data_IF_162235114891
#
_entry.id   IF_162235114891
#
_cell.length_a   1.000
_cell.length_b   1.000
_cell.length_c   1.000
_cell.angle_alpha   90.00
_cell.angle_beta   90.00
_cell.angle_gamma   90.00
#
_symmetry.space_group_name_H-M   'P 1'
#
loop_
_entity.id
_entity.type
_entity.pdbx_description
1 polymer ?
#
# COMPACT_ATOMS: atom_id res chain seq x y z
N UNK A 1 -17.62 -53.30 3.46
CA UNK A 1 -16.49 -52.41 2.85
C UNK A 1 -16.76 -50.75 2.97
N UNK A 2 -16.00 -50.25 4.31
CA UNK A 2 -16.21 -49.01 4.49
C UNK A 2 -16.23 -47.90 3.55
N UNK A 3 -16.50 -46.84 3.04
CA UNK A 3 -16.48 -45.93 2.20
C UNK A 3 -15.67 -44.80 2.56
N UNK A 4 -15.21 -44.99 3.64
CA UNK A 4 -13.96 -44.12 4.53
C UNK A 4 -12.57 -44.50 4.02
N UNK A 5 -12.09 -46.00 3.08
CA UNK A 5 -10.87 -46.49 2.90
C UNK A 5 -10.79 -46.20 1.41
N UNK A 6 -11.55 -45.58 0.87
CA UNK A 6 -11.54 -45.10 -0.87
C UNK A 6 -10.73 -43.52 -1.27
N UNK A 7 -10.75 -42.69 0.49
CA UNK A 7 -10.65 -41.37 -0.08
C UNK A 7 -9.60 -41.16 0.46
N UNK A 8 -8.03 -40.73 -0.02
CA UNK A 8 -7.15 -40.93 0.84
C UNK A 8 -6.75 -39.23 0.93
N UNK A 9 -7.70 -37.97 0.69
CA UNK A 9 -7.54 -36.75 0.58
C UNK A 9 -8.56 -35.91 1.72
N UNK A 10 -9.51 -37.06 2.39
CA UNK A 10 -10.58 -36.11 3.15
C UNK A 10 -11.65 -37.21 4.19
N UNK A 11 -11.68 -37.24 5.09
CA UNK A 11 -12.21 -38.62 5.43
C UNK A 11 -13.75 -37.64 5.58
N UNK A 12 -14.84 -38.26 4.17
CA UNK A 12 -15.95 -37.68 4.11
C UNK A 12 -16.90 -37.75 5.14
N UNK A 13 -17.84 -36.30 5.16
CA UNK A 13 -18.88 -36.22 5.89
C UNK A 13 -19.51 -37.09 6.88
N UNK A 14 -19.06 -37.79 7.85
CA UNK A 14 -19.04 -38.24 8.97
C UNK A 14 -19.68 -37.58 10.18
N UNK A 15 -21.03 -37.68 10.58
CA UNK A 15 -21.13 -36.49 11.27
C UNK A 15 -20.38 -36.47 12.73
N UNK A 16 -19.39 -38.01 12.95
CA UNK A 16 -19.04 -38.17 13.75
C UNK A 16 -17.09 -37.43 14.11
N UNK A 17 -16.72 -37.96 13.09
CA UNK A 17 -16.08 -37.25 12.26
C UNK A 17 -15.64 -35.45 12.01
N UNK A 18 -16.80 -34.70 12.04
CA UNK A 18 -17.15 -33.44 11.71
C UNK A 18 -17.15 -33.25 13.36
N UNK A 19 -17.69 -33.89 14.35
CA UNK A 19 -17.42 -33.57 15.95
C UNK A 19 -16.60 -33.09 16.72
N UNK A 20 -15.59 -34.87 15.73
CA UNK A 20 -14.15 -34.68 16.93
C UNK A 20 -13.28 -33.58 15.99
N UNK A 21 -13.59 -32.83 14.70
CA UNK A 21 -12.47 -31.80 14.18
C UNK A 21 -13.21 -30.80 14.78
N UNK A 22 -14.35 -30.40 15.01
CA UNK A 22 -15.34 -29.43 15.80
C UNK A 22 -14.10 -29.11 17.28
N UNK A 23 -14.32 -30.10 18.13
CA UNK A 23 -13.63 -30.33 19.46
C UNK A 23 -11.98 -30.01 19.16
N UNK A 24 -11.59 -30.45 18.56
CA UNK A 24 -9.88 -30.63 17.90
C UNK A 24 -10.08 -29.00 17.44
N UNK A 25 -10.64 -28.32 16.48
CA UNK A 25 -10.32 -27.26 16.11
C UNK A 25 -10.56 -26.12 17.42
N UNK A 26 -11.69 -26.36 17.96
CA UNK A 26 -12.12 -25.72 19.39
C UNK A 26 -10.42 -25.24 20.32
N UNK A 27 -10.42 -26.61 21.03
CA UNK A 27 -9.12 -26.97 21.58
C UNK A 27 -8.07 -26.25 20.86
N UNK A 28 -7.85 -26.12 19.62
CA UNK A 28 -6.41 -25.74 19.28
C UNK A 28 -6.74 -23.85 19.13
N UNK A 29 -7.39 -23.67 19.01
CA UNK A 29 -7.92 -22.14 19.12
C UNK A 29 -7.63 -21.31 20.74
N UNK A 30 -8.56 -22.14 21.50
CA UNK A 30 -8.08 -22.16 22.89
C UNK A 30 -6.54 -22.31 23.07
N UNK A 31 -6.35 -23.02 22.85
CA UNK A 31 -4.51 -23.04 23.73
C UNK A 31 -3.70 -21.85 22.74
N UNK A 32 -4.14 -21.54 21.50
CA UNK A 32 -3.55 -20.50 21.04
C UNK A 32 -3.53 -19.21 20.88
N UNK A 33 -5.09 -18.68 21.55
CA UNK A 33 -5.66 -17.70 22.05
C UNK A 33 -4.75 -17.26 24.03
N UNK A 34 -4.76 -18.81 24.59
CA UNK A 34 -4.41 -18.53 26.32
C UNK A 34 -2.69 -18.58 25.72
N UNK A 35 -1.93 -18.82 24.77
CA UNK A 35 -0.62 -19.11 24.38
C UNK A 35 -0.30 -17.43 24.29
N UNK A 36 -0.61 -16.86 23.40
CA UNK A 36 -0.91 -15.52 23.14
C UNK A 36 -1.32 -14.15 24.37
N UNK A 37 -1.54 -14.55 25.20
CA UNK A 37 -2.14 -13.86 26.41
C UNK A 37 -1.08 -14.10 27.46
N UNK A 38 -0.58 -15.45 27.68
CA UNK A 38 0.38 -15.29 28.55
C UNK A 38 1.69 -15.91 28.54
N UNK A 39 1.95 -15.79 27.37
CA UNK A 39 3.43 -17.11 26.74
C UNK A 39 3.78 -16.08 25.53
N UNK A 40 3.49 -14.49 25.12
CA UNK A 40 3.72 -13.48 24.12
C UNK A 40 4.92 -14.16 23.32
N UNK A 41 6.11 -13.87 23.91
CA UNK A 41 7.14 -14.38 23.30
C UNK A 41 7.45 -15.85 22.60
N UNK A 42 7.30 -17.10 23.21
CA UNK A 42 6.54 -17.94 22.94
C UNK A 42 5.90 -18.11 21.85
N UNK A 43 4.67 -17.56 21.78
CA UNK A 43 4.12 -17.57 20.76
C UNK A 43 4.21 -16.65 19.36
N UNK A 44 5.16 -15.91 19.50
CA UNK A 44 5.80 -15.11 18.74
C UNK A 44 6.47 -16.19 18.02
N UNK A 45 7.34 -16.38 18.64
CA UNK A 45 8.99 -17.36 18.24
C UNK A 45 8.11 -18.20 17.21
N UNK A 46 7.09 -19.15 17.66
CA UNK A 46 6.37 -20.01 16.47
C UNK A 46 5.45 -19.73 15.71
N UNK A 47 5.56 -18.47 15.26
CA UNK A 47 4.29 -17.85 14.80
C UNK A 47 4.21 -17.79 13.25
N UNK A 48 5.78 -17.74 12.32
CA UNK A 48 6.26 -17.92 11.02
C UNK A 48 5.84 -19.27 10.77
N UNK A 49 5.89 -20.25 11.73
CA UNK A 49 5.66 -21.45 11.39
C UNK A 49 3.91 -21.97 11.07
N UNK A 50 3.35 -21.02 12.13
CA UNK A 50 2.20 -21.97 12.16
C UNK A 50 0.66 -20.59 11.77
N UNK A 51 1.60 -19.81 11.29
CA UNK A 51 0.90 -18.40 10.63
C UNK A 51 -0.26 -19.12 9.40
N UNK A 52 0.59 -19.58 8.53
CA UNK A 52 -0.28 -20.08 7.30
C UNK A 52 -1.33 -21.24 7.52
N UNK A 53 -1.18 -21.99 8.77
CA UNK A 53 -2.27 -22.93 8.58
C UNK A 53 -3.31 -22.32 9.95
N UNK A 54 -3.20 -21.43 10.39
CA UNK A 54 -4.02 -20.39 11.33
C UNK A 54 -5.10 -19.60 10.47
N UNK A 55 -4.33 -19.26 9.24
CA UNK A 55 -5.22 -18.39 8.54
C UNK A 55 -6.07 -18.86 7.45
N UNK A 56 -5.19 -20.43 6.81
CA UNK A 56 -5.78 -21.49 6.31
C UNK A 56 -7.68 -22.01 7.32
N UNK A 57 -6.99 -22.42 8.48
CA UNK A 57 -8.60 -22.69 9.31
C UNK A 57 -9.48 -21.41 9.46
N UNK A 58 -9.19 -20.68 10.12
CA UNK A 58 -9.92 -18.52 9.25
C UNK A 58 -10.59 -19.12 8.29
N UNK A 59 -9.86 -19.06 7.21
CA UNK A 59 -10.74 -19.41 5.68
C UNK A 59 -11.77 -20.26 5.75
N UNK A 60 -11.58 -21.43 6.56
CA UNK A 60 -11.86 -22.80 6.14
C UNK A 60 -12.84 -23.00 7.24
N UNK A 61 -13.08 -22.38 8.19
CA UNK A 61 -14.42 -22.43 9.96
C UNK A 61 -13.99 -21.21 10.40
N UNK A 62 -15.75 -20.37 10.25
CA UNK A 62 -15.81 -19.21 10.69
C UNK A 62 -15.84 -18.89 12.26
N UNK A 63 -16.06 -19.95 13.04
CA UNK A 63 -16.03 -20.32 14.07
C UNK A 63 -14.66 -20.18 15.23
N UNK A 64 -13.68 -20.62 14.33
CA UNK A 64 -12.35 -20.78 14.40
C UNK A 64 -11.47 -19.16 13.90
N UNK A 65 -12.30 -18.64 12.80
CA UNK A 65 -11.84 -17.30 12.63
C UNK A 65 -12.24 -16.30 13.60
N UNK A 66 -13.77 -16.20 13.97
CA UNK A 66 -13.74 -15.53 15.11
C UNK A 66 -12.99 -15.63 16.29
N UNK A 67 -12.27 -16.39 17.25
CA UNK A 67 -11.75 -17.23 17.81
C UNK A 67 -10.58 -16.54 18.18
N UNK A 68 -9.94 -16.52 16.89
CA UNK A 68 -8.76 -16.03 16.39
C UNK A 68 -8.49 -14.43 16.21
N UNK A 69 -9.14 -14.24 15.84
CA UNK A 69 -9.17 -13.18 14.73
C UNK A 69 -8.10 -11.80 15.81
N UNK A 70 -8.52 -11.86 17.42
CA UNK A 70 -8.07 -11.07 18.22
C UNK A 70 -6.26 -11.52 18.40
N UNK A 71 -6.00 -12.51 18.22
CA UNK A 71 -4.80 -13.32 18.35
C UNK A 71 -3.93 -13.64 17.02
N UNK A 72 -3.99 -13.36 15.83
CA UNK A 72 -3.58 -12.94 15.23
C UNK A 72 -2.65 -12.33 15.09
N UNK A 73 -1.13 -12.64 14.76
CA UNK A 73 -0.06 -11.70 14.72
C UNK A 73 0.20 -11.62 13.39
N UNK A 74 0.35 -9.76 13.51
CA UNK A 74 0.99 -9.21 12.16
C UNK A 74 2.16 -8.71 12.35
N UNK A 75 3.67 -8.69 11.72
CA UNK A 75 4.88 -8.59 11.48
C UNK A 75 4.69 -6.93 10.77
N UNK A 76 5.47 -6.22 11.67
CA UNK A 76 5.40 -4.93 11.52
C UNK A 76 6.67 -4.43 10.66
N UNK A 77 6.84 -3.18 9.93
CA UNK A 77 8.05 -3.12 9.20
C UNK A 77 9.51 -2.82 10.08
N UNK A 78 9.23 -2.75 11.24
CA UNK A 78 10.74 -3.17 12.30
C UNK A 78 10.50 -4.61 12.95
N UNK A 79 10.46 -5.35 12.26
CA UNK A 79 10.33 -6.96 12.33
C UNK A 79 9.18 -7.26 13.89
N UNK A 80 8.51 -6.22 14.48
CA UNK A 80 7.87 -6.65 16.19
C UNK A 80 6.39 -7.30 15.31
N UNK A 81 6.26 -7.98 16.56
CA UNK A 81 4.63 -9.14 15.91
C UNK A 81 3.05 -7.81 16.75
N UNK A 82 1.91 -7.70 15.91
CA UNK A 82 1.52 -7.04 16.45
C UNK A 82 0.02 -7.62 16.12
N UNK A 83 -0.66 -7.85 17.21
CA UNK A 83 -2.10 -8.32 17.17
C UNK A 83 -3.09 -7.05 16.48
N UNK A 84 -4.27 -7.67 15.51
CA UNK A 84 -5.15 -6.98 14.86
C UNK A 84 -5.50 -5.58 15.51
N UNK A 85 -5.81 -5.70 17.24
CA UNK A 85 -6.31 -4.57 17.73
C UNK A 85 -4.71 -4.00 17.51
N UNK A 86 -3.50 -4.31 17.57
CA UNK A 86 -2.52 -3.42 18.23
C UNK A 86 -2.75 -2.65 16.69
N UNK A 87 -2.52 -3.19 15.39
CA UNK A 87 -2.19 -2.93 14.30
C UNK A 87 -3.39 -1.47 13.89
N UNK A 88 -4.63 -1.17 14.09
CA UNK A 88 -5.62 -0.40 14.21
C UNK A 88 -5.29 0.53 15.00
N UNK A 89 -4.53 0.42 16.10
CA UNK A 89 -4.41 1.61 17.04
C UNK A 89 -2.54 2.82 15.91
N UNK A 90 -2.05 1.97 15.46
CA UNK A 90 -0.75 2.43 15.38
C UNK A 90 -0.65 3.65 14.77
N UNK A 91 -1.76 3.53 13.62
CA UNK A 91 -1.67 4.63 12.63
C UNK A 91 -2.76 5.83 12.53
N UNK A 92 -3.25 5.71 13.86
CA UNK A 92 -3.77 6.95 14.30
C UNK A 92 -3.49 8.30 14.24
N UNK A 93 -3.53 9.23 13.46
CA UNK A 93 -3.15 10.15 13.54
C UNK A 93 -4.33 11.11 14.88
N UNK A 94 -3.28 11.31 16.19
CA UNK A 94 -4.05 12.47 17.07
C UNK A 94 -3.62 13.26 16.51
N UNK A 95 -5.07 14.29 16.14
CA UNK A 95 -5.38 16.11 15.38
C UNK A 95 -4.30 16.63 16.68
N UNK A 96 -3.67 16.16 17.95
CA UNK A 96 -3.09 17.06 18.45
C UNK A 96 -1.51 17.37 18.58
N UNK A 97 -0.77 16.02 18.34
CA UNK A 97 0.68 15.48 17.86
C UNK A 97 1.29 16.54 16.49
N UNK A 98 0.00 17.28 15.57
CA UNK A 98 0.57 17.85 14.72
C UNK A 98 1.59 19.67 15.33
N UNK A 99 1.54 20.03 16.48
CA UNK A 99 2.12 21.12 16.79
C UNK A 99 3.36 21.37 17.07
N UNK A 100 4.28 20.25 17.06
CA UNK A 100 5.95 20.26 17.21
C UNK A 100 6.47 20.35 15.99
N UNK A 101 6.75 21.76 16.22
CA UNK A 101 8.36 22.43 15.33
C UNK A 101 8.33 22.19 13.58
N UNK A 102 7.57 22.90 12.37
CA UNK A 102 8.17 23.58 11.44
C UNK A 102 9.16 24.68 12.13
N UNK A 103 10.33 24.54 12.15
CA UNK A 103 11.11 25.73 12.00
C UNK A 103 11.72 25.83 11.12
N UNK A 104 12.17 27.11 10.31
CA UNK A 104 12.48 27.53 8.95
C UNK A 104 13.76 27.35 9.46
N UNK A 105 14.86 27.52 8.73
CA UNK A 105 16.33 27.33 8.66
C UNK A 105 17.01 28.82 9.18
N UNK A 106 16.15 30.04 9.94
CA UNK A 106 16.15 31.21 10.53
C UNK A 106 15.67 30.86 11.93
N UNK A 107 14.93 30.35 12.49
CA UNK A 107 14.94 30.04 13.56
C UNK A 107 13.57 31.10 14.38
N UNK A 108 12.37 31.21 13.44
CA UNK A 108 11.55 32.16 13.94
C UNK A 108 9.96 30.89 13.94
N UNK A 109 9.58 31.07 14.58
CA UNK A 109 8.63 30.21 14.84
C UNK A 109 6.92 31.35 14.04
N UNK A 110 6.76 30.92 13.24
CA UNK A 110 5.20 31.81 12.59
C UNK A 110 4.41 31.17 13.06
N UNK A 111 3.68 31.93 13.51
CA UNK A 111 1.96 32.21 13.84
C UNK A 111 0.81 31.71 13.35
N UNK A 112 0.34 30.92 12.85
CA UNK A 112 -0.76 30.66 11.50
C UNK A 112 -2.10 31.08 13.16
N UNK A 113 -2.52 32.32 12.19
CA UNK A 113 -3.96 32.94 12.70
C UNK A 113 -4.88 31.24 12.52
N UNK A 114 -5.66 31.21 13.66
CA UNK A 114 -6.86 30.27 13.14
C UNK A 114 -7.99 31.22 13.37
N UNK A 115 -8.66 30.96 12.21
CA UNK A 115 -10.13 31.45 11.91
C UNK A 115 -11.32 30.34 12.45
N UNK A 116 -11.46 30.68 13.30
CA UNK A 116 -12.24 29.32 14.27
C UNK A 116 -13.83 29.59 13.48
N UNK A 117 -14.14 29.01 12.55
CA UNK A 117 -15.33 29.13 11.83
C UNK A 117 -16.11 27.90 12.33
N UNK A 118 -17.29 28.59 13.53
CA UNK A 118 -18.33 27.08 14.23
C UNK A 118 -19.43 27.29 13.14
N UNK A 119 -19.84 26.18 12.80
CA UNK A 119 -21.22 25.77 12.59
C UNK A 119 -21.15 24.40 13.15
N UNK A 120 -22.34 24.58 14.26
CA UNK A 120 -22.68 23.54 15.18
C UNK A 120 -23.46 23.03 13.99
N UNK A 121 -23.47 21.63 13.79
CA UNK A 121 -24.49 20.59 13.31
C UNK A 121 -24.47 19.47 13.40
N UNK A 122 -25.23 18.66 14.06
CA UNK A 122 -25.10 16.83 13.80
C UNK A 122 -23.98 16.32 14.18
N UNK A 123 -23.91 15.79 15.51
CA UNK A 123 -23.22 14.56 15.74
C UNK A 123 -23.69 13.20 14.93
N UNK A 124 -23.25 13.05 13.74
CA UNK A 124 -23.16 11.78 13.10
C UNK A 124 -21.92 11.11 13.54
N UNK A 125 -21.23 10.28 14.74
CA UNK A 125 -19.81 9.73 14.97
C UNK A 125 -20.00 8.98 13.34
N UNK A 126 -19.74 9.24 12.31
CA UNK A 126 -18.94 8.90 11.11
C UNK A 126 -18.25 7.86 11.72
N UNK A 127 -18.24 6.94 11.68
CA UNK A 127 -17.46 5.34 11.92
C UNK A 127 -15.98 5.58 10.74
N UNK A 128 -14.84 6.36 11.66
CA UNK A 128 -13.96 6.82 10.48
C UNK A 128 -13.06 5.14 10.15
N UNK A 129 -13.32 4.51 8.75
CA UNK A 129 -12.74 3.67 8.86
C UNK A 129 -11.39 3.62 8.92
N UNK A 130 -10.77 2.31 9.25
CA UNK A 130 -9.23 1.79 9.71
C UNK A 130 -8.80 1.06 9.11
N UNK A 131 -7.82 2.17 8.56
CA UNK A 131 -6.50 1.21 7.42
C UNK A 131 -5.38 0.62 7.81
N UNK A 132 -5.29 -0.27 7.39
CA UNK A 132 -3.97 -0.96 7.76
C UNK A 132 -3.25 -1.08 7.07
N UNK A 133 -2.08 -0.44 6.51
CA UNK A 133 -1.32 -0.60 5.50
C UNK A 133 -0.20 -1.92 5.15
N UNK A 134 -0.03 -2.61 4.43
CA UNK A 134 0.58 -3.92 4.20
C UNK A 134 1.46 -3.61 2.65
N UNK A 135 2.86 -4.33 2.88
CA UNK A 135 3.42 -4.79 2.22
C UNK A 135 4.01 -6.30 2.18
N UNK A 136 3.89 -6.45 0.31
CA UNK A 136 3.66 -7.94 0.04
C UNK A 136 5.20 -8.01 -0.50
N UNK A 137 6.29 -6.80 -1.30
CA UNK A 137 8.05 -7.66 -1.50
C UNK A 137 8.36 -6.19 -1.08
N UNK A 138 9.30 -6.48 0.21
CA UNK A 138 9.80 -5.31 1.13
C UNK A 138 11.21 -4.73 -0.09
N UNK A 139 12.11 -5.69 -1.12
CA UNK A 139 12.65 -5.03 -1.89
C UNK A 139 12.08 -4.41 -3.07
N UNK A 140 10.61 -4.68 -3.91
CA UNK A 140 10.08 -4.15 -4.66
C UNK A 140 9.05 -2.47 -4.02
N UNK A 141 8.86 -2.75 -3.13
CA UNK A 141 8.42 -1.31 -1.80
C UNK A 141 9.59 -0.92 -0.73
N UNK A 142 10.49 -1.19 -1.68
CA UNK A 142 11.39 -0.43 -0.31
C UNK A 142 11.54 1.16 -0.36
N UNK A 143 10.93 1.67 -1.49
CA UNK A 143 10.88 3.30 -1.41
C UNK A 143 9.64 3.88 -0.31
N UNK A 144 8.68 2.80 -0.95
CA UNK A 144 7.63 3.35 0.18
C UNK A 144 7.73 3.29 1.90
N UNK A 145 8.01 1.99 1.78
CA UNK A 145 8.85 1.62 3.12
C UNK A 145 9.62 3.02 3.80
N UNK A 146 10.73 3.48 2.99
CA UNK A 146 11.49 4.46 3.23
C UNK A 146 10.48 5.73 3.61
N UNK A 147 9.16 6.13 2.90
CA UNK A 147 8.50 6.87 3.22
C UNK A 147 7.48 6.65 4.56
N UNK A 148 7.35 5.48 4.43
CA UNK A 148 6.01 4.76 5.54
C UNK A 148 7.06 5.44 7.09
N UNK A 149 7.95 5.24 6.96
CA UNK A 149 9.07 5.31 8.30
C UNK A 149 9.51 6.55 8.59
N UNK A 150 9.61 7.90 7.30
CA UNK A 150 10.14 9.25 7.33
C UNK A 150 8.77 9.91 7.88
N UNK A 151 8.03 9.18 7.74
CA UNK A 151 6.33 9.75 8.24
C UNK A 151 5.83 9.44 9.67
N UNK A 152 6.29 8.17 10.28
CA UNK A 152 6.30 7.31 11.13
C UNK A 152 4.98 6.90 11.69
N UNK A 153 4.96 6.32 10.22
CA UNK A 153 3.67 5.43 9.65
C UNK A 153 4.04 4.22 9.70
N UNK A 154 3.52 2.81 9.91
CA UNK A 154 3.92 1.68 10.16
C UNK A 154 2.81 1.00 9.15
N UNK A 155 3.19 -0.29 8.56
CA UNK A 155 2.28 -1.33 7.96
C UNK A 155 2.92 -2.62 8.01
N UNK A 156 1.95 -3.66 8.03
CA UNK A 156 2.31 -5.04 8.22
C UNK A 156 2.66 -5.99 7.32
N UNK A 157 3.67 -6.48 6.92
CA UNK A 157 4.40 -7.70 6.02
C UNK A 157 3.73 -8.54 5.77
N UNK A 158 2.91 -8.74 4.86
CA UNK A 158 1.70 -9.85 4.41
C UNK A 158 2.71 -10.83 2.84
N UNK A 159 3.44 -11.29 3.28
CA UNK A 159 4.17 -12.03 1.74
C UNK A 159 3.63 -13.30 1.26
N UNK A 160 2.98 -13.89 2.00
CA UNK A 160 2.31 -15.55 1.93
C UNK A 160 1.21 -15.01 1.03
N UNK A 161 1.22 -15.83 0.33
CA UNK A 161 0.07 -16.26 -0.59
C UNK A 161 -1.71 -16.15 -0.08
N UNK A 162 -1.17 -17.25 1.09
CA UNK A 162 -2.54 -17.26 1.50
C UNK A 162 -3.11 -15.49 2.54
N UNK A 163 -2.16 -14.81 2.52
CA UNK A 163 -2.66 -13.46 3.17
C UNK A 163 -4.02 -12.58 2.68
N UNK A 164 -3.70 -12.17 1.09
CA UNK A 164 -4.68 -11.99 0.40
C UNK A 164 -5.93 -12.18 0.27
N UNK A 165 -6.43 -13.82 0.62
CA UNK A 165 -7.87 -14.18 0.56
C UNK A 165 -7.61 -13.81 2.12
N UNK A 166 -7.11 -13.87 3.04
CA UNK A 166 -7.35 -14.04 4.27
C UNK A 166 -7.44 -12.62 4.89
N UNK A 167 -6.93 -11.31 4.56
CA UNK A 167 -7.15 -9.73 4.84
C UNK A 167 -8.66 -9.55 4.36
N UNK A 168 -8.99 -10.49 2.97
CA UNK A 168 -10.18 -9.53 1.87
C UNK A 168 -11.51 -10.57 2.71
N UNK A 169 -11.52 -11.85 3.62
CA UNK A 169 -12.18 -12.43 3.81
C UNK A 169 -12.19 -11.71 5.82
N UNK A 170 -10.93 -10.91 6.29
CA UNK A 170 -11.11 -9.92 6.83
C UNK A 170 -11.59 -8.63 7.13
N UNK A 171 -11.84 -8.24 6.06
CA UNK A 171 -12.50 -6.82 5.61
C UNK A 171 -13.92 -7.34 5.79
N UNK A 172 -14.24 -8.30 5.20
CA UNK A 172 -15.37 -8.39 5.28
C UNK A 172 -16.14 -9.16 6.28
N UNK A 173 -15.62 -9.47 6.97
CA UNK A 173 -16.24 -9.73 8.70
C UNK A 173 -16.32 -8.66 9.97
N UNK A 174 -15.70 -7.59 9.25
CA UNK A 174 -15.45 -6.52 10.01
C UNK A 174 -15.52 -5.33 9.65
N UNK A 175 -16.58 -4.58 9.51
CA UNK A 175 -17.29 -3.69 9.19
C UNK A 175 -16.36 -2.02 9.89
N UNK A 176 -15.60 -1.25 9.02
CA UNK A 176 -15.12 -0.48 9.22
C UNK A 176 -13.65 -0.79 9.54
N UNK A 177 -12.89 -2.06 8.84
CA UNK A 177 -11.64 -2.03 8.52
C UNK A 177 -11.27 -2.36 7.60
N UNK A 178 -10.08 -1.74 6.98
CA UNK A 178 -9.22 -1.48 5.25
C UNK A 178 -7.68 -1.97 5.52
N UNK A 179 -7.49 -2.87 4.28
CA UNK A 179 -6.18 -3.54 4.20
C UNK A 179 -5.75 -2.49 3.03
N UNK A 180 -5.26 -1.85 2.55
CA UNK A 180 -4.33 -1.29 1.52
C UNK A 180 -3.03 -0.97 1.35
N UNK A 181 -2.43 -1.89 0.40
CA UNK A 181 -1.39 -1.66 0.24
C UNK A 181 -0.60 -0.28 0.09
N UNK A 182 0.40 -0.28 0.52
CA UNK A 182 1.76 1.08 0.77
C UNK A 182 1.59 1.45 -0.34
N UNK A 183 1.34 1.01 -1.22
CA UNK A 183 1.66 1.43 -3.15
C UNK A 183 0.36 1.50 -3.64
N UNK A 184 -0.61 1.66 -2.81
CA UNK A 184 -1.83 1.82 -3.60
C UNK A 184 -1.93 3.46 -4.26
N UNK A 185 -2.15 4.58 -2.79
CA UNK A 185 -2.86 5.35 -3.12
C UNK A 185 -1.91 6.24 -1.67
N UNK A 186 -1.47 7.63 -2.14
CA UNK A 186 -0.53 8.40 -1.39
C UNK A 186 -1.31 8.88 -0.11
N UNK A 187 -1.22 8.28 0.78
CA UNK A 187 -2.07 8.73 2.01
C UNK A 187 -1.89 10.36 2.38
N UNK A 188 -2.68 11.23 2.69
CA UNK A 188 -2.30 12.61 2.90
C UNK A 188 -1.51 13.30 4.13
N UNK A 189 -0.80 11.78 4.97
CA UNK A 189 0.02 11.79 5.77
C UNK A 189 1.87 12.32 4.98
N UNK A 190 1.80 12.19 3.57
CA UNK A 190 2.69 12.20 2.59
C UNK A 190 2.86 13.52 2.07
N UNK A 191 1.58 14.22 1.96
CA UNK A 191 1.59 15.22 1.08
C UNK A 191 1.74 16.72 2.28
N UNK A 192 1.96 17.62 1.63
CA UNK A 192 2.19 19.29 2.65
C UNK A 192 0.73 19.35 2.74
N UNK A 193 0.77 20.25 3.73
CA UNK A 193 -0.65 21.05 3.71
C UNK A 193 -0.68 22.15 2.48
N UNK A 194 -1.92 21.83 1.32
CA UNK A 194 -1.78 22.56 0.71
C UNK A 194 -3.58 23.55 0.64
N UNK A 195 -3.32 24.92 0.28
CA UNK A 195 -4.62 25.48 0.31
C UNK A 195 -5.41 25.37 -1.07
N UNK A 196 -6.75 25.09 -0.39
CA UNK A 196 -7.82 24.94 -1.98
C UNK A 196 -7.36 25.72 -3.25
N UNK A 197 -6.88 26.66 -2.98
CA UNK A 197 -6.68 27.63 -4.08
C UNK A 197 -5.61 26.82 -4.92
N UNK A 198 -4.28 26.14 -4.28
CA UNK A 198 -3.09 25.87 -4.11
C UNK A 198 -3.69 24.96 -5.43
N UNK A 199 -4.55 24.02 -4.57
CA UNK A 199 -4.70 22.74 -4.99
C UNK A 199 -5.61 22.74 -6.55
N UNK A 200 -6.07 23.57 -6.77
CA UNK A 200 -6.92 23.58 -7.98
C UNK A 200 -5.92 23.99 -9.54
N UNK A 201 -5.27 24.72 -8.79
CA UNK A 201 -3.89 25.34 -10.20
C UNK A 201 -3.03 23.76 -10.33
N UNK A 202 -3.19 23.44 -9.17
CA UNK A 202 -2.16 22.13 -9.59
C UNK A 202 -2.84 20.81 -9.92
N UNK A 203 -4.47 21.31 -10.20
CA UNK A 203 -5.09 19.89 -10.77
C UNK A 203 -4.95 20.50 -12.31
N UNK A 204 -5.45 21.98 -12.26
CA UNK A 204 -5.18 22.39 -13.76
C UNK A 204 -3.89 22.27 -14.86
N UNK A 205 -2.77 22.44 -13.59
CA UNK A 205 -1.17 21.59 -14.31
C UNK A 205 -1.28 20.27 -14.66
N UNK A 206 -1.97 19.52 -13.78
CA UNK A 206 -1.88 17.87 -14.25
C UNK A 206 -2.78 17.58 -14.75
N UNK A 207 -3.87 18.30 -15.64
CA UNK A 207 -4.46 18.26 -17.42
C UNK A 207 -3.19 18.21 -17.93
N UNK A 208 -2.69 19.12 -17.74
CA UNK A 208 -1.71 19.50 -19.11
C UNK A 208 -0.29 19.25 -18.86
N UNK A 209 0.20 18.64 -18.04
CA UNK A 209 1.37 17.65 -17.70
C UNK A 209 0.83 15.93 -18.23
N UNK A 210 -0.59 15.94 -17.98
CA UNK A 210 -1.06 14.61 -18.24
C UNK A 210 -1.10 13.94 -19.84
N UNK A 211 -1.54 15.27 -20.73
CA UNK A 211 -1.71 15.18 -22.02
C UNK A 211 0.22 14.81 -22.37
N UNK A 212 0.94 15.72 -22.21
CA UNK A 212 2.35 15.75 -22.49
C UNK A 212 3.03 14.29 -22.24
N UNK A 213 2.78 13.73 -20.65
CA UNK A 213 2.94 12.68 -20.22
C UNK A 213 2.42 11.20 -21.29
N UNK A 214 1.11 11.36 -21.10
CA UNK A 214 0.41 10.21 -22.64
C UNK A 214 1.08 10.97 -24.20
N UNK A 215 1.50 11.75 -24.31
CA UNK A 215 2.11 11.94 -25.74
C UNK A 215 3.70 10.77 -25.71
N UNK A 216 3.99 11.82 -24.50
CA UNK A 216 5.65 10.54 -24.47
C UNK A 216 5.53 9.28 -24.19
N UNK A 217 5.29 8.38 -23.45
CA UNK A 217 4.71 7.50 -23.24
C UNK A 217 3.60 6.97 -24.31
N UNK A 218 3.14 7.55 -25.20
CA UNK A 218 2.08 6.87 -25.97
C UNK A 218 1.47 5.70 -25.84
N UNK A 219 1.01 6.85 -24.44
CA UNK A 219 -0.32 5.63 -23.54
C UNK A 219 -1.17 6.31 -22.50
N UNK A 220 -2.76 6.55 -23.67
CA UNK A 220 -3.46 7.29 -23.42
C UNK A 220 -4.22 7.00 -22.10
N UNK A 221 -4.16 5.92 -21.17
CA UNK A 221 -4.65 5.23 -20.58
C UNK A 221 -3.97 5.90 -19.01
N UNK A 222 -2.79 6.15 -18.88
CA UNK A 222 -1.97 6.77 -17.89
C UNK A 222 -2.49 7.96 -17.11
N UNK A 223 -2.83 7.95 -15.88
CA UNK A 223 -3.18 9.22 -15.21
C UNK A 223 -2.29 9.91 -14.89
N UNK A 224 -2.37 11.42 -14.40
CA UNK A 224 -1.52 11.91 -14.22
C UNK A 224 -1.71 12.78 -12.83
N UNK A 225 -1.46 12.77 -11.45
CA UNK A 225 -1.66 13.61 -10.73
C UNK A 225 -0.40 14.65 -10.39
N UNK A 226 -0.18 15.96 -9.72
CA UNK A 226 0.23 16.75 -9.12
C UNK A 226 0.03 16.96 -7.59
N UNK A 227 1.16 16.77 -7.03
CA UNK A 227 0.97 16.73 -5.68
C UNK A 227 1.95 17.32 -4.73
N UNK A 228 2.11 17.81 -3.62
CA UNK A 228 2.81 18.71 -2.87
C UNK A 228 2.94 17.85 -1.89
N UNK A 229 4.53 17.17 -1.84
CA UNK A 229 4.90 15.75 -1.25
C UNK A 229 6.16 16.61 -0.16
N UNK A 230 5.97 16.28 1.25
CA UNK A 230 7.16 16.58 2.20
C UNK A 230 8.42 16.37 1.68
N UNK A 231 8.71 15.04 1.41
CA UNK A 231 9.90 14.87 0.68
C UNK A 231 10.14 15.62 -0.45
N UNK A 232 10.77 16.11 0.12
CA UNK A 232 11.15 17.33 -1.60
C UNK A 232 12.07 16.43 -2.89
N UNK A 233 12.90 15.15 -2.13
CA UNK A 233 13.65 14.47 -2.73
C UNK A 233 13.22 13.01 -3.87
N UNK A 234 11.95 13.28 -3.47
CA UNK A 234 11.54 12.50 -4.48
C UNK A 234 10.52 13.14 -5.28
N UNK A 235 11.03 12.89 -6.50
CA UNK A 235 10.20 13.74 -8.64
C UNK A 235 8.75 12.85 -8.40
N UNK A 236 8.84 11.79 -8.30
CA UNK A 236 7.75 10.94 -9.19
C UNK A 236 7.08 9.86 -8.16
N UNK A 237 6.49 8.94 -8.11
CA UNK A 237 5.84 8.02 -7.30
C UNK A 237 4.63 7.17 -8.40
N UNK A 238 4.69 5.84 -8.22
CA UNK A 238 3.73 5.27 -9.25
C UNK A 238 2.66 4.79 -7.95
N UNK A 239 1.38 5.01 -8.37
CA UNK A 239 0.39 4.41 -8.00
C UNK A 239 -0.47 3.50 -8.44
N UNK A 240 -0.82 2.61 -7.73
CA UNK A 240 -2.14 1.75 -8.86
C UNK A 240 -2.97 1.51 -7.56
N UNK A 241 -4.46 1.80 -8.05
CA UNK A 241 -5.61 1.65 -7.28
C UNK A 241 -5.58 0.35 -6.40
N UNK A 242 -5.80 -0.21 -5.15
CA UNK A 242 -6.43 -1.05 -4.65
C UNK A 242 -6.72 -2.56 -5.15
N UNK A 243 -7.96 -1.86 -5.59
CA UNK A 243 -8.79 -2.95 -6.87
C UNK A 243 -7.94 -3.23 -7.79
N UNK A 244 -7.35 -2.66 -8.62
CA UNK A 244 -6.40 -3.14 -9.49
C UNK A 244 -5.38 -3.90 -9.32
N UNK A 245 -5.00 -3.12 -7.82
CA UNK A 245 -3.67 -4.51 -7.64
C UNK A 245 -4.49 -5.87 -7.14
N UNK A 246 -5.40 -5.96 -6.68
CA UNK A 246 -5.95 -7.23 -6.01
C UNK A 246 -6.33 -7.93 -7.41
N UNK A 247 -7.02 -7.75 -8.60
CA UNK A 247 -7.16 -8.26 -9.54
C UNK A 247 -5.53 -8.55 -10.05
N UNK A 248 -4.82 -7.94 -10.31
CA UNK A 248 -3.39 -8.64 -11.02
C UNK A 248 -2.97 -9.24 -9.92
N UNK A 249 -2.92 -9.82 -8.65
CA UNK A 249 -2.82 -10.43 -8.06
C UNK A 249 -3.56 -12.21 -8.27
N UNK A 250 -4.67 -11.54 -8.26
CA UNK A 250 -5.81 -12.27 -8.27
C UNK A 250 -5.25 -13.12 -10.17
N UNK A 251 -4.90 -12.35 -10.92
CA UNK A 251 -4.86 -13.11 -12.22
C UNK A 251 -3.50 -13.93 -11.97
N UNK A 252 -2.33 -13.61 -11.36
CA UNK A 252 -0.96 -13.91 -11.22
C UNK A 252 -1.30 -15.51 -10.14
N UNK A 253 -1.92 -15.14 -9.54
CA UNK A 253 -2.53 -17.01 -9.15
C UNK A 253 -3.18 -17.62 -9.33
N UNK A 254 -4.07 -17.55 -10.62
CA UNK A 254 -4.82 -18.19 -11.55
C UNK A 254 -4.66 -18.22 -12.98
N UNK A 255 -3.74 -17.14 -13.08
CA UNK A 255 -3.40 -17.20 -15.17
C UNK A 255 -2.22 -17.50 -15.29
N UNK A 256 -1.95 -18.41 -14.87
CA UNK A 256 -0.21 -19.25 -15.00
C UNK A 256 0.48 -18.80 -16.53
N UNK A 257 0.51 -17.51 -17.14
CA UNK A 257 1.16 -17.50 -18.54
C UNK A 257 0.27 -16.31 -19.54
N UNK A 258 -0.62 -15.49 -19.00
CA UNK A 258 -1.41 -14.25 -19.32
C UNK A 258 0.13 -13.17 -19.49
N UNK A 259 -0.25 -12.91 -20.66
CA UNK A 259 0.97 -11.15 -20.90
C UNK A 259 0.17 -10.09 -20.01
N UNK A 260 0.88 -10.33 -19.16
CA UNK A 260 0.46 -9.04 -18.25
C UNK A 260 0.43 -7.67 -18.79
N UNK A 261 1.70 -7.58 -19.92
CA UNK A 261 1.42 -6.44 -20.90
C UNK A 261 0.14 -6.10 -21.67
N UNK A 262 -0.66 -6.98 -21.56
CA UNK A 262 -2.11 -6.43 -22.17
C UNK A 262 -3.00 -5.98 -21.24
N UNK A 263 -2.47 -5.97 -19.99
CA UNK A 263 -3.23 -5.22 -18.84
C UNK A 263 -2.44 -3.90 -17.76
N UNK A 264 -1.49 -3.92 -18.65
CA UNK A 264 -0.74 -2.98 -17.60
C UNK A 264 -1.05 -1.67 -18.31
N UNK A 265 -0.79 -0.78 -17.15
CA UNK A 265 -1.13 0.61 -17.29
C UNK A 265 -2.67 1.17 -16.98
N UNK A 266 -4.06 0.04 -16.95
CA UNK A 266 -5.15 0.43 -16.67
C UNK A 266 -5.13 0.01 -14.70
N UNK A 267 -5.57 1.67 -14.26
CA UNK A 267 -5.13 1.72 -12.64
C UNK A 267 -4.10 2.77 -12.25
N UNK A 268 -3.23 2.89 -12.96
CA UNK A 268 -2.02 3.39 -12.87
C UNK A 268 -1.78 4.75 -12.48
N UNK A 269 -1.52 5.29 -11.64
CA UNK A 269 -1.25 7.03 -11.70
C UNK A 269 -0.10 7.51 -11.69
N UNK A 270 0.38 8.49 -12.50
CA UNK A 270 2.31 8.86 -12.30
C UNK A 270 1.62 9.97 -11.30
N UNK A 271 1.95 10.23 -9.92
CA UNK A 271 1.99 11.16 -9.36
C UNK A 271 3.50 11.95 -9.24
N UNK A 272 3.34 13.24 -9.16
CA UNK A 272 4.28 14.03 -9.61
C UNK A 272 4.75 15.02 -8.65
N UNK A 273 5.75 15.40 -7.53
CA UNK A 273 6.15 15.96 -6.74
C UNK A 273 6.06 17.48 -7.25
N UNK A 274 5.46 18.38 -6.70
CA UNK A 274 5.07 19.51 -7.10
C UNK A 274 6.56 20.70 -6.67
N UNK A 275 6.88 20.24 -5.14
CA UNK A 275 7.96 20.28 -4.71
C UNK A 275 9.43 19.93 -5.40
N UNK A 276 9.53 19.62 -6.05
CA UNK A 276 10.70 18.83 -7.31
C UNK A 276 10.93 19.67 -8.38
N UNK A 277 12.21 19.77 -8.47
CA UNK A 277 12.90 21.12 -9.50
C UNK A 277 12.35 20.52 -11.05
N UNK A 278 12.53 18.94 -11.32
CA UNK A 278 12.50 18.67 -12.46
C UNK A 278 10.91 18.83 -12.95
N UNK A 279 9.91 18.51 -11.76
CA UNK A 279 8.66 18.67 -11.79
C UNK A 279 7.79 20.20 -12.66
N UNK A 280 8.20 21.34 -11.53
CA UNK A 280 8.53 22.50 -12.05
C UNK A 280 9.14 22.64 -13.40
N UNK A 281 10.43 22.33 -13.71
CA UNK A 281 10.69 22.52 -15.50
C UNK A 281 9.55 21.63 -16.22
N UNK A 282 9.16 20.83 -15.99
CA UNK A 282 7.96 20.62 -17.19
C UNK A 282 6.68 20.70 -17.43
N UNK A 283 6.66 21.59 -16.33
CA UNK A 283 5.20 22.44 -15.85
C UNK A 283 5.22 24.05 -16.42
N UNK A 284 6.46 24.76 -16.52
CA UNK A 284 6.93 25.76 -17.30
C UNK A 284 7.47 26.08 -18.50
N UNK A 285 7.82 24.83 -19.23
CA UNK A 285 8.71 24.53 -20.36
C UNK A 285 7.71 23.83 -21.55
N UNK A 286 6.68 23.52 -21.19
CA UNK A 286 6.13 22.18 -21.92
C UNK A 286 6.20 22.14 -23.18
N UNK A 287 6.87 23.45 -24.20
CA UNK A 287 7.41 23.26 -25.44
C UNK A 287 8.75 22.77 -25.81
N UNK A 288 9.47 22.74 -24.63
CA UNK A 288 11.21 22.20 -24.77
C UNK A 288 11.23 20.57 -25.07
N UNK A 289 12.58 20.75 -26.00
CA UNK A 289 12.62 19.53 -26.65
C UNK A 289 13.78 18.52 -25.67
N UNK A 290 13.30 18.80 -24.53
CA UNK A 290 14.02 17.92 -23.38
C UNK A 290 12.46 17.54 -22.64
N UNK A 291 11.44 18.08 -22.54
CA UNK A 291 10.29 17.76 -21.73
C UNK A 291 9.55 16.34 -22.13
N UNK A 292 9.43 16.03 -22.85
CA UNK A 292 9.44 14.65 -23.68
C UNK A 292 10.17 14.04 -23.43
N UNK A 293 11.48 13.92 -23.11
CA UNK A 293 12.17 13.21 -22.59
C UNK A 293 12.56 12.58 -20.94
N UNK A 294 12.00 14.13 -20.19
CA UNK A 294 12.18 14.31 -18.79
C UNK A 294 11.10 13.40 -18.69
N UNK A 295 9.96 13.76 -18.77
CA UNK A 295 8.47 12.84 -18.74
C UNK A 295 8.52 11.11 -18.55
N UNK A 296 9.25 10.35 -19.73
CA UNK A 296 9.95 9.82 -19.92
C UNK A 296 10.47 9.25 -19.31
N UNK A 297 11.73 9.66 -18.25
CA UNK A 297 12.26 9.28 -17.46
C UNK A 297 11.86 9.57 -16.04
N UNK A 298 11.03 10.56 -15.65
CA UNK A 298 10.49 10.01 -14.63
C UNK A 298 9.46 9.07 -14.29
N UNK A 299 8.26 8.60 -15.49
CA UNK A 299 7.78 7.91 -15.67
C UNK A 299 8.34 6.15 -15.44
N UNK A 300 9.48 6.50 -16.33
CA UNK A 300 10.58 4.81 -15.79
C UNK A 300 11.34 4.77 -14.30
N UNK A 301 11.31 5.55 -14.39
CA UNK A 301 12.24 5.74 -12.88
C UNK A 301 11.11 5.26 -11.40
N UNK A 302 9.72 5.59 -11.79
CA UNK A 302 8.37 5.73 -10.72
C UNK A 302 8.34 4.48 -11.35
N UNK A 303 8.68 3.62 -12.53
CA UNK A 303 8.34 2.44 -12.21
C UNK A 303 9.00 1.32 -11.86
N UNK A 304 10.47 1.56 -12.16
CA UNK A 304 11.54 0.72 -11.43
C UNK A 304 11.44 0.39 -10.06
N UNK A 305 10.89 1.63 -9.25
CA UNK A 305 10.80 1.70 -7.91
C UNK A 305 9.55 0.54 -7.37
N UNK A 306 8.83 0.48 -8.19
CA UNK A 306 7.43 -0.73 -8.26
C UNK A 306 7.50 -2.03 -8.94
N UNK A 307 8.29 -2.00 -10.01
CA UNK A 307 8.59 -3.30 -10.48
C UNK A 307 9.71 -3.03 -11.78
N UNK A 308 9.98 -4.10 -11.88
CA UNK A 308 11.71 -4.31 -12.78
C UNK A 308 10.75 -3.65 -14.51
N UNK A 309 11.53 -2.93 -15.12
CA UNK A 309 11.17 -2.71 -16.46
C UNK A 309 11.47 -3.85 -17.85
N UNK A 310 10.17 -3.88 -18.51
CA UNK A 310 10.55 -4.86 -19.39
C UNK A 310 12.01 -4.94 -20.22
N UNK A 311 13.01 -6.54 -21.07
CA UNK A 311 13.82 -5.77 -21.32
C UNK A 311 13.99 -4.50 -22.82
N UNK A 312 12.88 -4.19 -23.28
CA UNK A 312 12.67 -3.44 -24.47
C UNK A 312 12.72 -2.15 -23.57
N UNK A 313 12.14 -1.84 -22.24
CA UNK A 313 11.78 -0.39 -21.83
C UNK A 313 13.21 -0.19 -20.91
N UNK A 314 13.68 -1.59 -20.74
CA UNK A 314 15.37 -1.15 -19.90
C UNK A 314 16.22 -0.88 -20.72
N UNK A 315 16.29 -1.13 -21.87
CA UNK A 315 16.98 -0.87 -23.21
C UNK A 315 16.31 1.07 -23.41
N UNK A 316 15.47 0.94 -23.56
CA UNK A 316 15.32 2.04 -23.58
C UNK A 316 15.90 3.56 -22.78
N UNK A 317 15.44 2.74 -21.88
CA UNK A 317 15.59 3.69 -20.37
C UNK A 317 17.40 3.88 -20.48
N UNK A 318 17.73 3.04 -20.69
CA UNK A 318 19.67 2.75 -20.68
C UNK A 318 19.67 3.62 -21.80
N UNK A 319 19.72 3.85 -22.99
CA UNK A 319 19.41 4.45 -24.29
C UNK A 319 19.76 6.29 -23.64
N UNK A 320 18.23 6.56 -23.01
CA UNK A 320 17.97 7.83 -22.46
C UNK A 320 18.65 8.43 -21.62
N UNK A 321 19.13 7.45 -20.47
CA UNK A 321 20.15 7.95 -19.48
C UNK A 321 20.94 8.41 -19.99
N UNK A 322 21.85 7.67 -20.92
CA UNK A 322 22.90 8.16 -21.52
C UNK A 322 22.97 9.25 -22.68
N UNK A 323 21.77 9.91 -23.25
CA UNK A 323 21.83 11.06 -23.50
C UNK A 323 21.54 12.21 -22.38
N UNK A 324 21.21 12.01 -21.92
CA UNK A 324 21.07 12.69 -20.52
C UNK A 324 22.04 13.28 -19.72
N UNK A 325 23.24 12.24 -19.66
CA UNK A 325 24.86 12.52 -19.26
C UNK A 325 25.47 12.83 -20.28
N UNK A 326 25.15 13.19 -21.81
CA UNK A 326 25.66 13.95 -22.83
C UNK A 326 25.62 15.17 -22.68
N UNK A 327 23.78 15.13 -22.64
CA UNK A 327 24.00 16.92 -22.51
C UNK A 327 24.27 17.20 -21.29
N UNK A 328 24.64 17.00 -20.16
CA UNK A 328 25.05 17.59 -19.07
C UNK A 328 26.84 17.62 -19.28
N UNK A 329 27.41 16.77 -19.93
CA UNK A 329 29.17 17.05 -20.22
C UNK A 329 29.27 18.12 -21.03
N UNK A 330 27.86 18.56 -22.10
CA UNK A 330 28.62 19.41 -23.01
C UNK A 330 28.24 20.76 -22.19
N UNK A 331 27.78 20.94 -21.43
CA UNK A 331 27.29 21.82 -20.70
C UNK A 331 28.55 22.61 -19.58
#
# INVERSE_FOLDING_TARGET
MCIRDRSRSALQNDGFVKKISDYITKKVADKLSGMCKTQKDEYEKYWDDIAPFIKFGCLKDEKFCEKMTDYILFKNLDGKYMTLPECLEVNKTDPDETQEGAVDENGEKVEAEVVEDKSEDSAEEEKKDKTIYYVTDEKQQSQYINMFKAAKMDAVMLTDRIDQPFISQLEAKNEGIHFARIDADLTDAFKAKTSKKTQEELNAQAEKVEKLVQKALKNDKIKVKIEKLKNKKVSSVLTVSEESRRMQDMMKMYGGGMDMSMFGAEGETLVLNANHPLVTYITEHEDDANTEMICEQLYDLAKLQNAPLSPEAMTKFVARSNDIMLLLAKQ
#
